data_IF_457683725280
#
_entry.id   IF_457683725280
#
_cell.length_a   1.000
_cell.length_b   1.000
_cell.length_c   1.000
_cell.angle_alpha   90.00
_cell.angle_beta   90.00
_cell.angle_gamma   90.00
#
_symmetry.space_group_name_H-M   'P 1'
#
loop_
_entity.id
_entity.type
_entity.pdbx_description
1 polymer ?
#
# COMPACT_ATOMS: atom_id res chain seq x y z
N UNK A 1 -54.01 -4.36 4.61
CA UNK A 1 -52.96 -5.21 3.67
C UNK A 1 -51.64 -4.03 3.73
N UNK A 2 -51.50 -3.29 3.95
CA UNK A 2 -50.67 -2.22 3.15
C UNK A 2 -49.26 -1.45 4.40
N UNK A 3 -49.18 -2.50 5.38
CA UNK A 3 -47.95 -2.08 6.66
C UNK A 3 -46.84 -2.70 6.40
N UNK A 4 -46.50 -4.34 5.78
CA UNK A 4 -45.56 -4.96 5.47
C UNK A 4 -44.27 -4.81 4.39
N UNK A 5 -44.69 -3.45 3.86
CA UNK A 5 -43.28 -2.89 2.84
C UNK A 5 -42.36 -2.10 3.05
N UNK A 6 -42.46 -1.20 4.53
CA UNK A 6 -42.15 -0.17 4.70
C UNK A 6 -40.70 -0.56 5.74
N UNK A 7 -40.41 -1.94 5.88
CA UNK A 7 -39.45 -1.91 7.29
C UNK A 7 -38.08 -2.96 6.23
N UNK A 8 -38.56 -2.87 5.05
CA UNK A 8 -37.07 -4.02 4.37
C UNK A 8 -36.15 -2.71 3.48
N UNK A 9 -36.31 -1.58 3.81
CA UNK A 9 -35.81 -0.24 3.28
C UNK A 9 -34.19 0.45 4.23
N UNK A 10 -35.23 -0.12 5.47
CA UNK A 10 -33.98 0.71 6.61
C UNK A 10 -32.74 0.21 6.77
N UNK A 11 -32.69 -1.49 6.47
CA UNK A 11 -31.06 -2.30 6.85
C UNK A 11 -30.05 -1.48 5.77
N UNK A 12 -30.05 -1.18 4.95
CA UNK A 12 -29.16 -0.80 3.77
C UNK A 12 -28.47 0.39 4.18
N UNK A 13 -28.76 0.76 4.91
CA UNK A 13 -27.57 2.78 5.93
C UNK A 13 -27.01 2.20 6.64
N UNK A 14 -26.59 0.66 6.71
CA UNK A 14 -25.31 0.82 8.31
C UNK A 14 -24.44 -0.13 7.55
N UNK A 15 -23.87 0.40 6.46
CA UNK A 15 -22.91 -0.57 6.11
C UNK A 15 -21.31 0.27 6.74
N UNK A 16 -21.01 0.01 7.26
CA UNK A 16 -20.25 0.08 8.34
C UNK A 16 -18.60 0.93 7.10
N UNK A 17 -18.77 2.46 6.92
CA UNK A 17 -17.51 2.82 6.49
C UNK A 17 -16.15 2.13 6.94
N UNK A 18 -15.99 1.08 6.49
CA UNK A 18 -14.42 0.41 6.68
C UNK A 18 -13.73 0.98 5.92
N UNK A 19 -12.81 2.25 6.82
CA UNK A 19 -11.56 2.50 6.27
C UNK A 19 -10.50 1.04 5.57
N UNK A 20 -10.38 1.34 4.22
CA UNK A 20 -9.88 0.14 3.95
C UNK A 20 -8.38 0.55 4.27
N UNK A 21 -7.60 0.24 5.37
CA UNK A 21 -6.26 0.19 6.03
C UNK A 21 -5.74 -0.68 4.75
N UNK A 22 -4.69 -0.55 4.54
CA UNK A 22 -4.02 -1.85 3.82
C UNK A 22 -3.50 -3.21 3.96
N UNK A 23 -4.16 -3.83 3.89
CA UNK A 23 -3.80 -5.59 3.94
C UNK A 23 -2.25 -5.65 3.64
N UNK A 24 -1.92 -6.44 4.28
CA UNK A 24 -0.93 -6.81 4.06
C UNK A 24 -1.01 -8.39 2.92
N UNK A 25 -0.88 -7.83 1.95
CA UNK A 25 -0.41 -9.28 0.91
C UNK A 25 0.54 -10.09 0.55
N UNK A 26 0.66 -11.28 0.52
CA UNK A 26 1.82 -12.08 0.19
C UNK A 26 2.03 -11.42 -1.76
N UNK A 27 3.31 -11.02 -1.86
CA UNK A 27 3.68 -10.54 -3.03
C UNK A 27 3.19 -11.19 -4.28
N UNK A 28 3.87 -12.79 -4.15
CA UNK A 28 3.72 -13.75 -5.10
C UNK A 28 2.37 -14.44 -5.48
N UNK A 29 1.62 -14.03 -5.01
CA UNK A 29 -0.17 -14.00 -5.14
C UNK A 29 -0.90 -13.25 -6.12
N UNK A 30 0.46 -11.94 -5.71
CA UNK A 30 -0.18 -10.60 -6.91
C UNK A 30 0.39 -11.20 -8.44
N UNK A 31 1.06 -11.96 -8.72
CA UNK A 31 1.27 -12.54 -10.19
C UNK A 31 0.19 -13.45 -10.91
N UNK A 32 -0.92 -13.79 -10.16
CA UNK A 32 -2.12 -14.24 -11.07
C UNK A 32 -2.78 -13.56 -11.59
N UNK A 33 -2.25 -12.30 -11.73
CA UNK A 33 -2.77 -11.11 -12.67
C UNK A 33 -2.44 -11.59 -14.31
N UNK A 34 -1.30 -11.78 -14.31
CA UNK A 34 -1.06 -12.05 -15.50
C UNK A 34 -1.46 -13.23 -16.08
N UNK A 35 -1.50 -13.14 -17.51
CA UNK A 35 -2.23 -14.07 -18.35
C UNK A 35 -1.10 -14.92 -19.55
N UNK A 36 -0.08 -14.10 -19.43
CA UNK A 36 0.86 -14.91 -20.06
C UNK A 36 2.35 -15.28 -19.15
N UNK A 37 2.20 -16.63 -19.43
CA UNK A 37 3.41 -17.64 -18.83
C UNK A 37 4.79 -16.89 -18.33
N UNK A 38 5.00 -16.19 -19.59
CA UNK A 38 6.27 -15.57 -19.33
C UNK A 38 6.83 -14.20 -18.42
N UNK A 39 5.16 -13.93 -18.11
CA UNK A 39 5.44 -12.36 -17.45
C UNK A 39 4.99 -12.93 -15.76
N UNK A 40 4.24 -14.10 -16.08
CA UNK A 40 3.78 -14.60 -14.61
C UNK A 40 5.06 -15.25 -13.93
N UNK A 41 6.11 -15.70 -14.96
CA UNK A 41 7.26 -16.33 -14.68
C UNK A 41 7.96 -15.48 -13.88
N UNK A 42 8.17 -13.98 -14.98
CA UNK A 42 9.03 -12.73 -14.62
C UNK A 42 8.37 -12.53 -13.06
N UNK A 43 7.42 -12.29 -12.96
CA UNK A 43 6.73 -11.88 -11.41
C UNK A 43 7.14 -12.65 -10.69
N UNK A 44 6.76 -14.11 -10.45
CA UNK A 44 7.17 -14.89 -9.59
C UNK A 44 8.67 -15.02 -8.97
N UNK A 45 9.54 -14.78 -10.35
CA UNK A 45 10.40 -14.86 -9.77
C UNK A 45 11.35 -13.81 -8.97
N UNK A 46 10.51 -12.73 -9.64
CA UNK A 46 11.49 -11.37 -8.71
C UNK A 46 10.49 -11.42 -7.21
N UNK A 47 9.71 -11.82 -7.16
CA UNK A 47 8.45 -12.50 -5.82
C UNK A 47 9.61 -13.10 -4.22
N UNK A 48 9.53 -14.25 -5.18
CA UNK A 48 10.98 -14.76 -4.79
C UNK A 48 11.88 -14.78 -4.65
N UNK A 49 12.32 -14.13 -5.11
CA UNK A 49 13.72 -13.57 -5.30
C UNK A 49 14.66 -12.50 -4.27
N UNK A 50 13.53 -11.50 -4.21
CA UNK A 50 13.95 -10.16 -3.74
C UNK A 50 13.23 -9.94 -2.64
N UNK A 51 13.74 -9.25 -1.39
CA UNK A 51 12.56 -8.80 -0.31
C UNK A 51 12.03 -7.92 -0.31
N UNK A 52 10.53 -8.22 -0.71
CA UNK A 52 9.19 -7.16 -0.67
C UNK A 52 8.62 -7.00 0.53
N UNK A 53 8.43 -5.45 0.59
CA UNK A 53 7.48 -5.23 1.56
C UNK A 53 6.18 -5.56 1.74
N UNK A 54 5.28 -6.32 2.79
CA UNK A 54 3.85 -7.13 1.82
C UNK A 54 2.92 -5.61 1.99
N UNK A 55 2.68 -4.60 2.76
CA UNK A 55 2.04 -3.85 2.89
C UNK A 55 2.47 -3.03 1.29
N UNK A 56 3.53 -2.39 1.00
CA UNK A 56 4.14 -1.97 -0.28
C UNK A 56 3.81 -2.64 -1.93
N UNK A 57 3.78 -3.64 -1.33
CA UNK A 57 3.38 -4.91 -2.48
C UNK A 57 1.59 -4.68 -2.44
N UNK A 58 1.04 -4.97 -1.58
CA UNK A 58 -0.36 -4.32 -1.52
C UNK A 58 -0.71 -2.48 -2.38
N UNK A 59 0.07 -1.58 -1.88
CA UNK A 59 0.17 -0.42 -2.45
C UNK A 59 0.27 -0.84 -4.55
N UNK A 60 1.31 -1.51 -4.68
CA UNK A 60 1.73 -1.71 -5.83
C UNK A 60 0.57 -2.41 -6.60
N UNK A 61 -0.39 -3.46 -6.18
CA UNK A 61 -1.38 -4.30 -5.87
C UNK A 61 -2.46 -3.14 -6.82
N UNK A 62 -2.43 -1.95 -6.42
CA UNK A 62 -3.50 -0.99 -7.04
C UNK A 62 -2.99 -0.59 -8.17
N UNK A 63 -1.81 -0.49 -8.82
CA UNK A 63 -1.55 -0.11 -10.05
C UNK A 63 -2.46 -0.89 -11.27
N UNK A 64 -2.94 -0.35 -12.34
CA UNK A 64 -3.75 -0.68 -13.55
C UNK A 64 -3.19 -1.44 -14.36
N UNK A 65 -1.94 -0.41 -15.13
CA UNK A 65 -1.34 -1.27 -15.72
C UNK A 65 -0.18 -2.27 -15.13
N UNK A 66 -0.01 -3.23 -16.35
CA UNK A 66 0.98 -4.31 -15.93
C UNK A 66 2.26 -4.31 -15.59
N UNK A 67 3.00 -3.16 -16.42
CA UNK A 67 4.15 -2.23 -16.15
C UNK A 67 4.14 -1.88 -15.20
N UNK A 68 3.26 -0.65 -15.16
CA UNK A 68 3.81 0.10 -13.54
C UNK A 68 3.66 -0.68 -12.61
N UNK A 69 2.57 -1.57 -11.89
CA UNK A 69 2.61 -3.08 -11.13
C UNK A 69 4.28 -3.98 -11.20
N UNK A 70 4.83 -3.98 -12.43
CA UNK A 70 6.19 -4.52 -12.20
C UNK A 70 7.51 -3.60 -11.94
N UNK A 71 7.35 -2.28 -12.36
CA UNK A 71 8.06 -1.11 -11.96
C UNK A 71 8.03 -0.93 -10.50
N UNK A 72 6.66 -0.58 -9.66
CA UNK A 72 6.57 -0.47 -8.46
C UNK A 72 6.91 -1.77 -7.59
N UNK A 73 6.71 -3.11 -8.05
CA UNK A 73 7.83 -4.12 -7.17
C UNK A 73 9.34 -3.63 -7.59
N UNK A 74 9.88 -3.17 -8.27
CA UNK A 74 11.81 -3.22 -8.21
C UNK A 74 11.69 -1.63 -7.52
N UNK A 75 10.46 -0.68 -7.10
CA UNK A 75 10.59 0.16 -6.39
C UNK A 75 11.04 -0.12 -4.86
N UNK A 76 10.13 -1.18 -4.43
CA UNK A 76 10.11 -1.56 -3.24
C UNK A 76 11.03 -2.41 -2.39
N UNK A 77 11.69 -2.97 -3.67
CA UNK A 77 12.67 -4.08 -3.54
C UNK A 77 13.72 -3.85 -2.31
N UNK A 78 14.67 -4.33 -1.36
CA UNK A 78 14.70 -3.98 -0.17
C UNK A 78 14.54 -3.01 0.37
N UNK A 79 13.20 -2.14 0.27
CA UNK A 79 12.84 -1.42 0.66
C UNK A 79 11.95 -1.19 2.50
N UNK A 80 12.32 -0.66 3.03
CA UNK A 80 10.97 -0.42 4.72
C UNK A 80 10.67 0.76 4.67
N UNK A 81 8.98 0.67 4.35
CA UNK A 81 7.71 1.44 4.57
C UNK A 81 7.34 1.80 5.71
N UNK A 82 6.63 3.06 6.19
CA UNK A 82 5.99 3.09 7.28
C UNK A 82 4.52 2.97 6.45
N UNK A 83 3.63 1.57 7.12
CA UNK A 83 2.22 1.46 6.39
C UNK A 83 0.98 2.46 6.51
N UNK A 84 1.18 3.71 7.82
CA UNK A 84 0.36 5.01 7.75
C UNK A 84 0.81 5.70 6.37
N UNK A 85 2.14 5.88 6.36
CA UNK A 85 2.36 6.38 5.32
C UNK A 85 2.31 5.90 3.70
N UNK A 86 2.08 5.03 3.67
CA UNK A 86 2.19 4.29 2.62
C UNK A 86 0.46 4.28 2.20
N UNK A 87 -0.36 3.91 3.34
CA UNK A 87 -1.62 4.12 3.10
C UNK A 87 -2.18 5.62 2.45
N UNK A 88 -1.25 6.42 3.23
CA UNK A 88 -1.40 7.64 1.72
C UNK A 88 -1.29 8.01 0.72
N UNK A 89 -0.44 7.23 -0.20
CA UNK A 89 -0.44 6.83 -1.43
C UNK A 89 -1.50 5.98 -1.89
N UNK A 90 -1.96 5.12 -0.85
CA UNK A 90 -2.71 3.73 -1.47
C UNK A 90 -4.42 4.50 -1.45
N UNK A 91 -4.52 5.68 -0.92
CA UNK A 91 -5.90 6.03 -0.10
C UNK A 91 -6.87 6.61 -1.28
N UNK A 92 -6.58 7.21 -2.56
CA UNK A 92 -6.88 7.62 -3.58
C UNK A 92 -6.94 6.51 -4.78
N UNK A 93 -8.44 6.30 -4.96
CA UNK A 93 -8.46 5.72 -6.46
C UNK A 93 -8.30 6.43 -7.56
N UNK A 94 -8.08 7.58 -7.75
CA UNK A 94 -8.34 8.28 -8.51
C UNK A 94 -7.07 9.13 -9.15
N UNK A 95 -5.93 8.34 -8.52
CA UNK A 95 -4.72 8.57 -8.52
C UNK A 95 -4.07 7.92 -9.72
N UNK A 96 -3.05 8.39 -10.61
CA UNK A 96 -2.77 7.70 -11.59
C UNK A 96 -1.46 6.92 -11.25
N UNK A 97 -1.34 5.80 -11.59
CA UNK A 97 -0.27 4.79 -11.59
C UNK A 97 1.31 5.43 -11.01
N UNK A 98 1.50 6.52 -12.19
CA UNK A 98 2.76 7.43 -11.87
C UNK A 98 1.92 8.02 -10.56
N UNK A 99 1.23 8.63 -10.31
CA UNK A 99 1.83 9.07 -9.24
C UNK A 99 1.17 8.06 -7.91
N UNK A 100 0.80 7.40 -8.04
CA UNK A 100 0.77 6.10 -6.82
C UNK A 100 2.72 5.81 -6.87
N UNK A 101 3.17 5.59 -7.69
CA UNK A 101 5.03 4.95 -8.01
C UNK A 101 5.65 6.24 -7.17
N UNK A 102 5.10 7.44 -7.77
CA UNK A 102 6.04 8.64 -7.35
C UNK A 102 5.95 9.02 -5.59
N UNK A 103 4.70 8.61 -5.15
CA UNK A 103 4.30 8.60 -3.88
C UNK A 103 5.47 7.91 -3.13
N UNK A 104 4.98 6.58 -3.44
CA UNK A 104 5.99 5.24 -3.01
C UNK A 104 7.34 5.77 -2.30
N UNK A 105 8.05 6.19 -4.17
CA UNK A 105 9.48 6.54 -4.12
C UNK A 105 9.97 7.55 -3.23
N UNK A 106 9.20 8.53 -2.78
CA UNK A 106 9.55 9.67 -1.78
C UNK A 106 9.51 9.36 -0.48
N UNK A 107 8.51 7.92 -0.19
CA UNK A 107 8.42 7.16 1.60
C UNK A 107 9.11 6.46 1.41
N UNK A 108 10.02 5.54 0.28
CA UNK A 108 10.91 4.63 0.08
C UNK A 108 11.71 5.11 1.39
N UNK A 109 12.31 3.95 3.00
CA UNK A 109 13.43 4.23 3.67
C UNK A 109 13.41 5.54 4.54
N UNK A 110 11.89 6.01 4.88
CA UNK A 110 11.82 6.92 5.49
C UNK A 110 10.79 6.63 6.60
N UNK A 111 11.00 7.02 7.85
CA UNK A 111 10.33 7.22 9.01
C UNK A 111 9.53 8.22 9.40
N UNK A 112 8.64 8.35 9.95
CA UNK A 112 7.65 8.95 9.88
C UNK A 112 6.67 9.08 11.53
N UNK A 113 7.39 10.43 12.34
CA UNK A 113 5.70 10.17 13.35
C UNK A 113 4.56 10.18 12.82
N UNK A 114 3.23 9.72 13.66
CA UNK A 114 2.18 9.92 13.52
C UNK A 114 1.34 11.14 13.34
N UNK A 115 1.94 12.10 13.94
CA UNK A 115 1.90 13.35 14.01
C UNK A 115 2.37 13.77 12.71
N UNK A 116 3.46 13.41 11.81
CA UNK A 116 3.54 14.23 10.71
C UNK A 116 2.49 13.78 9.98
N UNK A 117 2.33 12.66 9.82
CA UNK A 117 1.42 11.80 8.35
C UNK A 117 0.05 12.48 8.88
N UNK A 118 -0.59 12.52 9.87
CA UNK A 118 -1.77 13.15 10.58
C UNK A 118 -1.71 14.63 9.51
N UNK A 119 -0.67 15.29 9.83
CA UNK A 119 -0.60 16.67 9.39
C UNK A 119 -0.83 17.04 7.90
N UNK A 120 0.08 16.01 7.63
CA UNK A 120 -0.10 15.63 5.70
C UNK A 120 -1.30 15.10 5.07
N UNK A 121 -2.01 13.97 6.04
CA UNK A 121 -3.57 13.71 5.88
C UNK A 121 -4.20 15.14 5.55
N UNK A 122 -4.16 16.00 6.57
CA UNK A 122 -5.11 16.79 7.32
C UNK A 122 -4.82 18.01 6.19
N UNK A 123 -4.20 18.06 4.86
CA UNK A 123 -3.87 19.11 4.16
C UNK A 123 -4.52 18.85 2.90
N UNK A 124 -5.12 18.02 2.78
CA UNK A 124 -6.74 17.94 1.81
C UNK A 124 -5.81 17.17 0.12
N UNK A 125 -5.34 17.90 -0.21
CA UNK A 125 -4.61 18.10 -1.72
C UNK A 125 -3.69 16.35 -1.68
N UNK A 126 -3.66 15.89 -2.88
CA UNK A 126 -2.77 14.70 -3.05
C UNK A 126 -1.73 14.89 -3.29
N UNK A 127 -1.39 15.76 -4.09
CA UNK A 127 -0.17 17.18 -4.05
C UNK A 127 0.54 17.91 -3.39
N UNK A 128 -0.31 18.04 -2.95
CA UNK A 128 0.16 18.79 -1.05
C UNK A 128 0.57 17.56 -0.35
N UNK A 129 -0.08 16.35 -0.07
CA UNK A 129 0.21 15.39 0.91
C UNK A 129 1.41 14.57 0.55
N UNK A 130 2.17 14.27 -0.80
CA UNK A 130 2.97 13.83 -0.97
C UNK A 130 4.21 14.91 -0.80
N UNK A 131 4.12 16.30 -1.12
CA UNK A 131 5.17 17.00 -1.16
C UNK A 131 5.49 17.32 0.58
N UNK A 132 4.38 17.03 1.05
CA UNK A 132 4.65 17.09 2.67
C UNK A 132 4.93 15.57 3.20
N UNK A 133 4.91 14.54 2.89
CA UNK A 133 5.84 13.25 3.17
C UNK A 133 7.18 13.57 2.55
N UNK A 134 7.48 13.93 1.72
CA UNK A 134 8.65 13.96 1.09
C UNK A 134 9.22 14.68 1.81
N UNK A 135 8.86 16.43 2.54
CA UNK A 135 9.45 16.94 3.39
C UNK A 135 9.29 16.63 4.91
N UNK A 136 8.56 15.54 5.39
CA UNK A 136 8.63 15.32 6.66
C UNK A 136 9.28 14.00 7.27
N UNK A 137 9.41 12.86 6.30
CA UNK A 137 9.94 12.18 6.33
C UNK A 137 11.68 12.54 7.10
N UNK A 138 11.71 11.45 7.49
CA UNK A 138 13.28 11.50 8.38
C UNK A 138 13.71 10.27 7.80
N UNK A 139 15.41 9.98 6.97
CA UNK A 139 16.30 8.81 6.51
C UNK A 139 16.88 8.12 8.22
N UNK A 140 16.38 6.68 8.18
CA UNK A 140 16.37 5.85 9.41
C UNK A 140 18.45 6.40 9.55
N UNK A 141 18.65 6.77 11.00
CA UNK A 141 20.23 7.31 10.82
C UNK A 141 20.60 5.27 10.77
N UNK A 142 21.64 5.62 9.92
CA UNK A 142 22.10 3.91 9.40
C UNK A 142 22.63 3.38 10.16
N UNK A 143 22.28 2.98 11.40
CA UNK A 143 22.66 1.96 12.66
C UNK A 143 21.56 1.59 13.17
N UNK A 144 19.95 2.11 13.10
CA UNK A 144 19.18 1.89 13.48
C UNK A 144 18.61 0.58 13.13
N UNK A 145 19.05 -1.02 13.92
CA UNK A 145 17.87 -2.03 13.21
C UNK A 145 16.94 -2.23 12.27
N UNK A 146 16.70 -2.68 10.72
CA UNK A 146 15.68 -2.66 10.02
C UNK A 146 14.88 -3.59 10.99
N UNK A 147 13.05 -3.15 10.89
CA UNK A 147 12.62 -3.38 12.05
C UNK A 147 12.27 -4.83 11.45
N UNK A 148 12.82 -6.00 11.78
CA UNK A 148 13.06 -7.45 11.86
C UNK A 148 11.25 -7.82 11.54
N UNK A 149 10.91 -8.28 10.71
CA UNK A 149 9.68 -9.04 10.77
C UNK A 149 9.97 -10.06 11.61
N UNK A 150 9.42 -9.89 13.21
CA UNK A 150 9.42 -10.84 14.06
C UNK A 150 8.59 -11.90 13.27
N UNK A 151 9.43 -13.29 12.58
CA UNK A 151 9.55 -14.34 12.22
C UNK A 151 8.51 -14.83 13.70
N UNK A 152 7.00 -15.04 13.13
CA UNK A 152 6.50 -15.89 13.72
C UNK A 152 6.84 -17.07 13.83
N UNK A 153 7.62 -17.34 15.58
CA UNK A 153 8.21 -18.88 15.58
C UNK A 153 6.72 -19.56 15.85
N UNK A 154 6.42 -20.66 15.07
CA UNK A 154 5.56 -21.34 15.37
C UNK A 154 5.96 -22.61 16.16
N UNK A 155 5.90 -22.39 17.29
CA UNK A 155 6.27 -23.56 18.20
C UNK A 155 5.34 -24.65 17.94
N UNK A 156 6.29 -25.74 17.35
CA UNK A 156 5.64 -27.36 17.18
C UNK A 156 5.44 -27.94 18.89
#
# INVERSE_FOLDING_TARGET
MFQLILKTHLAFLLIPLLTLALEPTNPSGLCDRFLGDKDKAQCMLKTTKDPLDWYASSACALQQEDKNFMSCLDEIKGATFNPEALELCAKSTDISDESRISCIKKIKNKDYSRAQIKKCADSGELSNMESCLFNSGRTPASNAPAPGFQALEIKK
#
